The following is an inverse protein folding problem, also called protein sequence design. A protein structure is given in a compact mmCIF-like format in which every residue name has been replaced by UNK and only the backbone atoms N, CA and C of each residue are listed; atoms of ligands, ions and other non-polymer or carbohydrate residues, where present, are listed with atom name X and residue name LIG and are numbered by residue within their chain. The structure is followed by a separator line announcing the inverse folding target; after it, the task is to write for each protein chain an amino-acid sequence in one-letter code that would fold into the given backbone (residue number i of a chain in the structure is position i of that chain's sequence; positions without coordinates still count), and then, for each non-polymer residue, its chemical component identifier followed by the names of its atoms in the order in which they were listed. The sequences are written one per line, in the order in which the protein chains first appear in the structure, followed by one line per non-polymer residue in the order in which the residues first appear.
data_IF_814052135523
#
_entry.id   IF_814052135523
#
_cell.length_a   1.000
_cell.length_b   1.000
_cell.length_c   1.000
_cell.angle_alpha   90.00
_cell.angle_beta   90.00
_cell.angle_gamma   90.00
#
_symmetry.space_group_name_H-M   'P 1'
#
loop_
_entity.id
_entity.type
_entity.pdbx_description
1 polymer ?
#
# COMPACT_ATOMS: atom_id res chain seq x y z
N UNK A 1 27.27 -0.91 16.23
CA UNK A 1 27.32 -0.28 15.05
C UNK A 1 26.37 -0.19 13.57
N UNK A 2 26.63 -1.31 13.46
CA UNK A 2 26.34 -1.48 11.82
C UNK A 2 24.36 -1.26 11.69
N UNK A 3 23.82 -2.19 12.77
CA UNK A 3 22.69 -2.06 13.08
C UNK A 3 22.03 -0.66 13.24
N UNK A 4 22.47 0.00 13.61
CA UNK A 4 21.74 1.70 13.81
C UNK A 4 21.86 2.28 12.45
N UNK A 5 23.08 2.13 11.76
CA UNK A 5 22.94 2.80 10.47
C UNK A 5 21.68 2.19 9.53
N UNK A 6 21.58 0.63 9.66
CA UNK A 6 20.45 0.04 9.04
C UNK A 6 19.32 1.17 8.99
N UNK A 7 18.65 1.34 10.56
CA UNK A 7 17.81 2.29 11.19
C UNK A 7 17.88 3.69 10.26
N UNK A 8 18.66 4.39 10.25
CA UNK A 8 19.45 5.64 9.82
C UNK A 8 18.93 5.14 8.53
N UNK A 9 19.39 4.54 7.80
CA UNK A 9 19.00 4.35 6.44
C UNK A 9 17.83 3.85 5.76
N UNK A 10 17.39 2.31 6.34
CA UNK A 10 15.96 2.73 5.77
C UNK A 10 15.21 4.29 6.17
N UNK A 11 15.09 4.57 7.13
CA UNK A 11 14.31 5.41 7.27
C UNK A 11 14.17 6.69 6.85
N UNK A 12 15.80 7.05 6.71
CA UNK A 12 16.11 7.94 5.33
C UNK A 12 15.53 7.88 3.79
N UNK A 13 15.78 6.53 3.52
CA UNK A 13 15.30 5.67 2.33
C UNK A 13 14.07 5.79 1.95
N UNK A 14 13.37 5.56 2.76
CA UNK A 14 11.45 5.71 3.60
C UNK A 14 11.22 7.32 3.37
N UNK A 15 11.67 8.29 4.00
CA UNK A 15 10.99 9.33 3.73
C UNK A 15 11.61 10.26 2.45
N UNK A 16 12.62 9.71 1.70
CA UNK A 16 12.87 10.37 0.37
C UNK A 16 12.20 9.69 -0.65
N UNK A 17 12.12 8.22 -0.16
CA UNK A 17 11.15 8.05 -1.43
C UNK A 17 9.69 8.30 -1.05
N UNK A 18 9.15 8.43 0.25
CA UNK A 18 7.90 9.07 -0.20
C UNK A 18 7.52 10.75 -0.19
N UNK A 19 8.53 11.56 -0.04
CA UNK A 19 8.65 12.69 -0.67
C UNK A 19 8.98 12.48 -2.43
N UNK A 20 9.60 12.03 -2.65
CA UNK A 20 9.36 12.20 -4.16
C UNK A 20 8.58 11.79 -4.91
N UNK A 21 7.54 10.10 -4.43
CA UNK A 21 6.30 10.15 -4.61
C UNK A 21 5.77 10.75 -4.58
N UNK A 22 5.53 11.74 -3.56
CA UNK A 22 4.35 13.09 -3.00
C UNK A 22 4.97 13.83 -4.53
N UNK A 23 6.08 14.42 -4.52
CA UNK A 23 6.16 15.65 -5.35
C UNK A 23 6.16 15.27 -6.96
N UNK A 24 6.18 14.03 -7.47
CA UNK A 24 5.53 13.50 -8.58
C UNK A 24 4.54 13.76 -9.27
N UNK A 25 3.50 13.04 -8.06
CA UNK A 25 1.64 13.20 -7.75
C UNK A 25 1.42 14.43 -8.09
N UNK A 26 2.06 15.37 -7.36
CA UNK A 26 1.84 16.85 -7.23
C UNK A 26 1.76 17.64 -8.55
N UNK A 27 2.90 17.06 -9.41
CA UNK A 27 3.13 17.46 -10.84
C UNK A 27 2.21 17.05 -11.66
N UNK A 28 1.73 15.74 -10.65
CA UNK A 28 0.67 15.58 -11.97
C UNK A 28 -0.57 15.57 -11.89
N UNK A 29 -0.99 16.08 -10.66
CA UNK A 29 -2.48 16.61 -10.62
C UNK A 29 -2.06 18.04 -10.66
N UNK A 30 -1.17 19.14 -10.68
CA UNK A 30 -1.32 20.13 -11.33
C UNK A 30 -1.40 20.49 -12.84
N UNK A 31 -1.14 19.47 -13.58
CA UNK A 31 -1.66 19.37 -15.08
C UNK A 31 -3.10 18.72 -15.38
N UNK A 32 -3.52 18.19 -14.98
CA UNK A 32 -4.74 17.38 -14.91
C UNK A 32 -5.79 18.37 -14.05
N UNK A 33 -5.89 18.75 -13.05
CA UNK A 33 -6.98 20.03 -12.63
C UNK A 33 -6.30 21.34 -12.54
N UNK A 34 -5.51 21.87 -13.27
CA UNK A 34 -4.89 23.38 -13.09
C UNK A 34 -4.11 23.69 -11.58
N UNK A 35 -4.43 22.96 -10.64
CA UNK A 35 -5.01 22.95 -9.73
C UNK A 35 -4.27 21.83 -8.52
N UNK A 36 -2.83 22.34 -7.66
CA UNK A 36 -2.38 20.70 -6.52
C UNK A 36 -4.15 20.74 -5.85
N UNK A 37 -4.35 19.56 -5.68
CA UNK A 37 -5.50 19.45 -4.39
C UNK A 37 -4.50 19.08 -3.43
N UNK A 38 -4.10 20.01 -2.38
CA UNK A 38 -3.58 19.74 -1.79
C UNK A 38 -4.19 19.22 0.61
N UNK A 39 -5.49 18.78 -0.25
CA UNK A 39 -6.15 18.24 0.45
C UNK A 39 -5.42 17.06 1.78
N UNK A 40 -4.29 16.16 1.18
CA UNK A 40 -3.85 14.57 1.43
C UNK A 40 -2.23 14.96 2.06
N UNK A 41 -2.02 16.42 2.65
CA UNK A 41 -1.00 16.32 3.78
C UNK A 41 -1.65 15.84 4.81
N UNK A 42 -3.07 15.39 5.11
CA UNK A 42 -3.70 14.73 6.24
C UNK A 42 -3.43 12.94 5.91
N UNK A 43 -3.45 12.41 4.54
CA UNK A 43 -3.20 11.15 4.45
C UNK A 43 -1.54 10.72 4.81
N UNK A 44 -0.68 11.56 4.30
CA UNK A 44 0.85 11.56 5.07
C UNK A 44 0.72 11.05 6.82
N UNK A 45 -0.34 12.33 7.14
CA UNK A 45 0.01 11.70 8.95
C UNK A 45 -0.74 10.25 8.96
N UNK A 46 -2.41 10.40 8.26
CA UNK A 46 -2.64 8.76 8.28
C UNK A 46 -1.60 7.72 8.35
N UNK A 47 -0.56 7.62 7.42
CA UNK A 47 0.46 6.66 7.05
C UNK A 47 1.28 6.58 7.84
N UNK A 48 1.77 7.37 8.67
CA UNK A 48 2.62 7.67 10.13
C UNK A 48 2.34 7.40 10.81
N UNK A 49 1.03 8.03 11.35
CA UNK A 49 0.17 7.26 12.87
C UNK A 49 0.36 5.57 12.36
N UNK A 50 -0.39 5.56 11.57
CA UNK A 50 -0.99 4.08 11.48
C UNK A 50 0.29 2.72 11.19
N UNK A 51 1.29 3.74 10.85
CA UNK A 51 2.47 2.97 11.06
C UNK A 51 2.78 2.86 12.31
N UNK A 52 3.17 4.01 13.03
CA UNK A 52 3.75 3.52 14.50
C UNK A 52 3.21 3.24 15.32
N UNK A 53 1.50 3.22 15.16
CA UNK A 53 0.60 2.86 15.94
C UNK A 53 0.97 0.97 15.80
N UNK A 54 1.35 0.54 14.49
CA UNK A 54 1.41 -1.09 13.56
C UNK A 54 2.61 -1.49 14.31
N UNK A 55 3.30 -0.44 14.08
CA UNK A 55 4.93 -0.70 14.77
C UNK A 55 5.13 -0.94 16.32
N UNK A 56 4.61 -0.16 17.04
CA UNK A 56 4.55 -0.30 19.02
C UNK A 56 3.45 -1.81 19.11
N UNK A 57 2.44 -1.79 18.28
CA UNK A 57 2.13 -3.13 18.27
C UNK A 57 2.48 -4.26 18.04
N UNK A 58 3.23 -4.55 16.87
CA UNK A 58 3.95 -5.13 16.72
C UNK A 58 5.47 -5.45 17.66
N UNK A 59 5.94 -4.28 17.94
CA UNK A 59 6.75 -4.96 19.09
C UNK A 59 6.40 -4.94 20.42
N UNK A 60 5.22 -4.23 20.90
CA UNK A 60 4.61 -5.10 22.25
C UNK A 60 4.79 -6.94 22.29
N UNK A 61 4.09 -7.44 21.07
CA UNK A 61 3.62 -8.50 21.20
C UNK A 61 5.07 -9.45 21.03
N UNK A 62 5.86 -8.73 19.87
CA UNK A 62 7.40 -9.33 19.91
C UNK A 62 8.09 -9.28 21.31
N UNK A 63 8.19 -8.24 21.94
CA UNK A 63 8.82 -8.03 23.48
C UNK A 63 7.94 -9.39 24.18
N UNK A 64 7.05 -9.22 24.39
CA UNK A 64 6.26 -10.44 25.10
C UNK A 64 6.71 -11.92 24.96
N UNK A 65 6.02 -11.77 23.63
CA UNK A 65 6.67 -13.62 22.92
C UNK A 65 8.02 -13.60 23.36
N UNK A 66 9.08 -12.60 23.30
CA UNK A 66 10.39 -13.33 22.93
C UNK A 66 10.99 -13.45 21.86
N UNK A 67 10.58 -12.45 20.92
CA UNK A 67 10.67 -12.89 19.15
C UNK A 67 12.67 -12.22 18.89
N UNK A 68 13.49 -12.83 19.77
CA UNK A 68 14.66 -12.81 19.56
C UNK A 68 15.16 -13.26 17.75
N UNK A 69 16.03 -12.27 17.31
CA UNK A 69 16.43 -12.46 15.88
C UNK A 69 17.93 -12.26 15.77
N UNK A 70 18.62 -13.29 14.92
CA UNK A 70 20.26 -12.81 14.96
C UNK A 70 20.38 -11.65 13.78
N UNK A 71 21.54 -10.88 14.15
CA UNK A 71 21.60 -9.94 13.51
C UNK A 71 21.35 -9.67 12.17
N UNK A 72 21.84 -11.25 11.29
CA UNK A 72 22.06 -11.60 10.23
C UNK A 72 20.73 -11.37 9.04
N UNK A 73 19.47 -11.84 10.34
CA UNK A 73 18.10 -11.70 9.83
C UNK A 73 17.41 -10.38 9.62
N UNK A 74 18.14 -9.25 10.94
CA UNK A 74 17.69 -7.66 10.72
C UNK A 74 18.26 -7.29 9.20
N UNK A 75 19.59 -7.50 9.03
CA UNK A 75 19.94 -6.72 7.91
C UNK A 75 19.75 -7.52 6.81
N UNK A 76 19.55 -8.62 6.18
CA UNK A 76 18.18 -9.15 5.30
C UNK A 76 16.85 -8.53 5.30
N UNK A 77 16.37 -8.45 6.09
CA UNK A 77 15.03 -7.43 5.93
C UNK A 77 14.85 -5.88 5.60
N UNK A 78 15.95 -5.54 6.33
CA UNK A 78 16.36 -4.44 6.11
C UNK A 78 16.91 -4.03 4.26
N UNK A 79 17.79 -4.77 3.88
CA UNK A 79 18.48 -4.63 2.71
C UNK A 79 17.04 -5.21 1.50
N UNK A 80 16.81 -6.05 2.07
CA UNK A 80 15.40 -6.29 1.08
C UNK A 80 14.24 -5.05 1.62
N UNK A 81 13.78 -4.41 2.35
CA UNK A 81 13.32 -3.29 2.51
C UNK A 81 13.76 -2.42 1.44
N UNK A 82 14.78 -1.85 1.19
CA UNK A 82 15.57 -1.03 0.45
C UNK A 82 15.50 -1.30 -0.98
N UNK A 83 15.67 -2.76 -1.33
CA UNK A 83 15.37 -3.12 -3.03
C UNK A 83 14.22 -3.35 -3.13
N UNK A 84 13.12 -3.55 -2.26
CA UNK A 84 11.78 -3.59 -2.73
C UNK A 84 11.08 -2.00 -2.75
N UNK A 85 11.76 -1.01 -1.65
CA UNK A 85 11.60 0.67 -2.48
C UNK A 85 11.97 1.22 -3.70
N UNK A 86 13.48 0.67 -3.83
CA UNK A 86 14.24 0.98 -5.28
C UNK A 86 13.44 0.98 -6.14
N UNK A 87 12.76 -0.80 -6.25
CA UNK A 87 11.86 -1.33 -7.22
C UNK A 87 10.16 -1.10 -7.28
N UNK A 88 10.21 -0.25 -6.24
CA UNK A 88 8.75 0.73 -6.20
C UNK A 88 7.98 1.17 -6.97
N UNK A 89 8.63 1.67 -8.38
CA UNK A 89 8.42 1.89 -9.61
C UNK A 89 7.49 1.37 -10.24
N UNK A 90 7.50 0.00 -10.17
CA UNK A 90 7.01 -1.54 -10.90
C UNK A 90 6.08 -1.96 -9.72
N UNK A 91 5.84 -1.59 -8.52
CA UNK A 91 4.78 -2.15 -7.76
C UNK A 91 5.46 -2.13 -6.34
N UNK A 92 4.67 -2.47 -5.39
CA UNK A 92 5.57 -1.98 -3.75
C UNK A 92 4.36 -3.18 -2.95
N UNK A 93 4.63 -4.46 -2.66
CA UNK A 93 3.99 -5.24 -1.66
C UNK A 93 4.28 -6.08 -0.53
N UNK A 94 4.86 -6.29 1.04
CA UNK A 94 5.68 -7.01 1.71
C UNK A 94 6.42 -8.38 1.38
N UNK A 95 5.47 -8.83 0.56
CA UNK A 95 5.41 -10.41 0.59
C UNK A 95 7.10 -10.66 0.28
N UNK A 96 8.12 -10.29 0.12
CA UNK A 96 9.55 -9.89 0.00
C UNK A 96 9.73 -10.52 1.53
N UNK A 97 9.31 -10.40 2.18
CA UNK A 97 9.22 -10.16 3.75
C UNK A 97 10.04 -11.46 4.15
N UNK A 98 9.11 -12.76 3.26
CA UNK A 98 9.27 -14.16 4.14
C UNK A 98 10.52 -14.65 3.87
N UNK A 99 11.60 -13.96 2.84
CA UNK A 99 12.39 -14.43 2.10
C UNK A 99 13.59 -14.17 2.85
N UNK A 100 13.44 -13.22 3.77
CA UNK A 100 14.72 -12.80 5.00
C UNK A 100 15.51 -13.75 5.87
N UNK A 101 14.80 -14.71 6.26
CA UNK A 101 15.36 -15.91 6.94
C UNK A 101 15.93 -16.98 6.05
N UNK A 102 15.76 -17.18 4.37
CA UNK A 102 16.64 -17.84 4.05
C UNK A 102 17.78 -17.37 3.40
N UNK A 103 17.62 -16.11 3.12
CA UNK A 103 18.54 -15.46 2.85
C UNK A 103 19.48 -15.15 3.80
N UNK A 104 19.60 -15.00 5.13
CA UNK A 104 20.44 -15.10 6.03
C UNK A 104 20.97 -16.37 6.23
N UNK A 105 20.18 -17.48 6.46
CA UNK A 105 20.79 -19.01 6.40
C UNK A 105 21.15 -19.17 5.22
N UNK A 106 21.04 -19.28 4.41
CA UNK A 106 21.53 -19.26 2.63
C UNK A 106 22.97 -18.64 2.06
N UNK A 107 22.57 -17.55 2.09
CA UNK A 107 23.51 -16.87 1.26
C UNK A 107 24.55 -15.90 2.72
N UNK A 108 23.63 -15.69 3.83
CA UNK A 108 24.44 -14.91 4.79
C UNK A 108 25.92 -15.76 5.09
N UNK A 109 26.18 -16.95 5.40
CA UNK A 109 27.00 -17.89 5.78
C UNK A 109 28.33 -17.63 4.57
N UNK A 110 27.83 -17.08 3.14
CA UNK A 110 28.82 -17.44 1.97
C UNK A 110 29.02 -15.84 1.80
N UNK A 111 28.89 -14.61 2.67
CA UNK A 111 29.23 -13.71 2.97
C UNK A 111 30.38 -13.54 3.80
N UNK A 112 31.95 -12.56 3.32
CA UNK A 112 32.74 -12.49 4.89
C UNK A 112 32.40 -11.41 5.77
N UNK A 113 30.99 -11.40 5.73
CA UNK A 113 30.74 -10.08 6.90
C UNK A 113 29.84 -10.71 7.83
N UNK A 114 30.99 -10.85 8.93
CA UNK A 114 29.95 -11.47 9.83
C UNK A 114 28.61 -10.93 10.72
N UNK A 115 28.35 -9.82 10.41
CA UNK A 115 27.31 -9.04 10.69
C UNK A 115 25.82 -9.43 9.85
N UNK A 116 26.49 -10.06 8.47
CA UNK A 116 25.08 -10.70 7.88
C UNK A 116 25.35 -11.67 8.17
N UNK A 117 25.79 -12.71 8.98
CA UNK A 117 25.79 -14.28 9.20
C UNK A 117 24.39 -14.58 10.21
N UNK A 118 23.82 -15.30 9.89
CA UNK A 118 23.01 -15.72 11.31
C UNK A 118 23.75 -17.37 11.86
N UNK A 119 23.24 -17.51 13.16
CA UNK A 119 23.55 -18.79 13.69
C UNK A 119 22.46 -19.99 12.93
N UNK A 120 22.54 -21.23 13.66
CA UNK A 120 21.87 -21.79 13.15
C UNK A 120 20.03 -21.69 13.27
N UNK A 121 19.16 -21.64 12.21
CA UNK A 121 17.97 -21.17 12.36
C UNK A 121 16.86 -22.44 13.05
N UNK A 122 17.59 -23.40 13.30
CA UNK A 122 16.83 -24.27 14.48
C UNK A 122 16.55 -23.14 16.00
N UNK A 123 17.18 -22.12 16.01
CA UNK A 123 17.29 -21.52 17.18
C UNK A 123 16.31 -20.48 17.07
N UNK A 124 15.91 -19.70 15.64
CA UNK A 124 15.28 -18.30 15.28
C UNK A 124 13.77 -18.77 14.25
N UNK A 125 14.16 -19.50 13.66
CA UNK A 125 13.21 -19.53 12.41
C UNK A 125 11.85 -19.56 12.65
N UNK A 126 11.56 -19.78 14.05
CA UNK A 126 9.84 -19.70 14.45
C UNK A 126 9.44 -18.56 14.74
N UNK A 127 10.19 -18.02 15.43
CA UNK A 127 10.31 -16.44 15.71
C UNK A 127 10.43 -15.53 14.87
N UNK A 128 11.48 -15.34 13.52
CA UNK A 128 10.97 -14.82 12.31
C UNK A 128 9.62 -15.21 11.76
N UNK A 129 9.43 -16.22 11.61
CA UNK A 129 7.94 -16.38 11.24
C UNK A 129 7.08 -15.80 12.44
N UNK A 130 6.55 -15.90 12.87
CA UNK A 130 6.13 -15.50 13.98
C UNK A 130 6.11 -13.42 13.62
N UNK A 131 7.61 -13.18 13.45
CA UNK A 131 7.18 -11.64 13.55
C UNK A 131 6.85 -11.53 11.66
N UNK A 132 7.14 -12.05 10.98
CA UNK A 132 6.47 -11.75 9.14
C UNK A 132 4.99 -12.07 8.99
N UNK A 133 4.23 -13.09 10.08
CA UNK A 133 3.06 -13.23 10.26
C UNK A 133 2.60 -12.14 11.09
N UNK A 134 3.02 -11.05 11.87
CA UNK A 134 2.43 -9.65 12.49
C UNK A 134 2.69 -9.02 11.77
N UNK A 135 4.03 -8.92 11.61
CA UNK A 135 4.21 -7.47 10.16
C UNK A 135 2.74 -8.10 8.56
N UNK A 136 2.72 -9.15 8.68
CA UNK A 136 1.73 -9.28 7.34
C UNK A 136 0.34 -8.98 8.29
N UNK A 137 -0.41 -9.11 9.19
CA UNK A 137 -1.24 -9.08 9.72
C UNK A 137 -1.70 -7.69 10.17
N UNK A 138 -1.02 -6.97 10.39
CA UNK A 138 -0.82 -5.46 10.52
C UNK A 138 -0.96 -4.55 9.21
N UNK A 139 -0.16 -5.02 8.34
CA UNK A 139 -0.26 -4.86 6.99
C UNK A 139 -1.55 -4.89 6.60
N UNK A 140 -2.40 -5.78 6.35
CA UNK A 140 -3.77 -6.16 6.28
C UNK A 140 -4.80 -5.54 6.67
N UNK A 141 -4.24 -5.32 8.14
CA UNK A 141 -5.36 -4.56 8.76
C UNK A 141 -5.33 -2.63 8.42
N UNK A 142 -4.35 -2.31 8.02
CA UNK A 142 -4.04 -1.23 7.78
C UNK A 142 -4.14 -0.97 6.15
N UNK A 143 -4.21 -1.82 5.44
CA UNK A 143 -5.09 -1.84 3.91
C UNK A 143 -6.43 -1.85 4.11
N UNK A 144 -6.84 -2.45 5.07
CA UNK A 144 -8.77 -2.15 5.68
C UNK A 144 -9.12 -1.06 5.89
N UNK A 145 -8.19 -0.47 7.07
CA UNK A 145 -8.47 0.52 7.87
C UNK A 145 -8.48 2.02 7.55
N UNK A 146 -7.18 2.34 6.23
CA UNK A 146 -6.99 3.50 5.82
C UNK A 146 -7.07 3.73 4.24
N UNK A 147 -8.40 4.16 3.96
CA UNK A 147 -8.92 4.03 2.45
C UNK A 147 -8.73 5.25 1.89
N UNK A 148 -7.59 5.85 1.45
CA UNK A 148 -7.52 7.00 1.06
C UNK A 148 -7.84 7.31 -0.60
N UNK A 149 -8.57 8.88 -0.50
CA UNK A 149 -9.35 8.98 -1.57
C UNK A 149 -8.66 8.80 -3.30
N UNK A 150 -9.35 7.92 -3.78
CA UNK A 150 -9.10 7.71 -5.11
C UNK A 150 -7.62 7.99 -6.02
N UNK A 151 -6.84 7.86 -6.15
CA UNK A 151 -5.98 8.57 -7.21
C UNK A 151 -6.06 8.95 -8.28
N UNK A 152 -5.57 9.89 -8.83
CA UNK A 152 -5.50 10.81 -9.93
C UNK A 152 -5.61 9.95 -11.00
N UNK A 153 -6.30 9.95 -12.11
CA UNK A 153 -6.31 9.13 -13.24
C UNK A 153 -5.38 9.32 -13.90
N UNK A 154 -4.07 8.55 -14.64
CA UNK A 154 -3.94 8.66 -16.14
C UNK A 154 -4.50 8.26 -17.53
N UNK A 155 -4.91 8.62 -18.57
CA UNK A 155 -5.41 8.39 -19.26
C UNK A 155 -3.85 7.67 -20.29
N UNK A 156 -4.46 6.89 -20.55
CA UNK A 156 -3.62 6.00 -21.99
C UNK A 156 -4.68 4.78 -22.78
N UNK A 157 -3.96 5.42 -24.21
CA UNK A 157 -4.29 4.45 -25.03
C UNK A 157 -4.27 3.02 -25.53
N UNK A 158 -5.83 1.97 -25.43
CA UNK A 158 -5.74 0.84 -24.93
C UNK A 158 -5.32 0.18 -26.38
N UNK A 159 -4.71 -1.22 -26.03
CA UNK A 159 -4.41 -1.85 -27.29
C UNK A 159 -4.96 -2.19 -28.80
N UNK A 160 -6.48 -1.70 -28.48
CA UNK A 160 -7.33 -1.33 -28.94
C UNK A 160 -7.86 -0.28 -29.48
N UNK A 161 -7.31 0.79 -29.72
CA UNK A 161 -7.50 2.53 -30.07
C UNK A 161 -8.40 3.40 -28.81
N UNK A 162 -8.56 1.90 -28.25
CA UNK A 162 -9.87 2.71 -27.09
C UNK A 162 -9.03 3.43 -25.84
N UNK A 163 -9.36 4.65 -25.62
CA UNK A 163 -8.94 5.22 -24.17
C UNK A 163 -9.03 4.59 -23.14
N UNK A 164 -8.09 4.82 -22.01
CA UNK A 164 -8.49 3.96 -20.78
C UNK A 164 -8.03 4.95 -19.51
N UNK A 165 -8.84 4.71 -18.51
CA UNK A 165 -7.94 5.31 -17.37
C UNK A 165 -6.81 4.15 -16.42
N UNK A 166 -6.16 4.66 -16.50
CA UNK A 166 -5.19 4.04 -15.73
C UNK A 166 -4.95 4.37 -14.46
N UNK A 167 -4.98 4.03 -13.07
CA UNK A 167 -4.83 4.26 -11.43
C UNK A 167 -3.44 4.13 -11.21
N UNK A 168 -2.69 4.81 -10.16
CA UNK A 168 -1.86 4.45 -9.68
C UNK A 168 -1.90 4.59 -8.45
N UNK A 169 -1.94 3.69 -7.53
CA UNK A 169 -2.09 4.28 -5.98
C UNK A 169 -0.93 3.85 -4.93
N UNK A 170 -0.73 4.42 -3.90
CA UNK A 170 0.78 3.89 -2.94
C UNK A 170 0.11 4.77 -1.79
N UNK A 171 0.72 3.42 -1.01
CA UNK A 171 0.19 3.58 0.38
C UNK A 171 1.36 2.78 0.98
N UNK A 172 2.46 3.77 2.10
CA UNK A 172 3.45 2.91 2.57
C UNK A 172 3.31 3.68 4.21
N UNK A 173 3.93 2.53 4.60
CA UNK A 173 3.85 3.05 5.82
C UNK A 173 5.22 2.50 6.49
N UNK A 174 5.86 3.51 6.96
CA UNK A 174 6.87 2.95 8.09
C UNK A 174 6.59 2.50 9.66
N UNK A 175 7.06 1.22 9.55
CA UNK A 175 7.38 0.84 11.15
C UNK A 175 8.43 1.17 11.70
N UNK A 176 8.18 1.34 12.63
CA UNK A 176 9.29 1.42 13.76
C UNK A 176 9.51 0.39 14.85
N UNK A 177 9.76 -0.74 14.13
CA UNK A 177 10.00 -1.86 15.17
C UNK A 177 10.94 -1.73 16.45
N UNK A 178 10.55 -2.57 17.64
CA UNK A 178 11.26 -2.31 18.68
C UNK A 178 11.71 -3.85 19.35
N UNK A 179 12.62 -4.56 18.61
CA UNK A 179 12.57 -6.06 18.97
C UNK A 179 13.51 -6.64 20.03
N UNK A 180 13.53 -7.36 20.52
CA UNK A 180 14.48 -7.73 21.71
C UNK A 180 15.65 -8.54 20.83
N UNK A 181 17.02 -8.46 21.20
CA UNK A 181 18.16 -8.89 20.19
C UNK A 181 19.21 -10.10 21.34
N UNK A 182 19.73 -11.31 21.05
CA UNK A 182 20.74 -11.28 22.12
C UNK A 182 21.78 -10.39 22.02
N UNK A 183 22.70 -10.27 23.31
CA UNK A 183 24.00 -9.21 23.77
C UNK A 183 23.88 -8.00 24.14
N UNK A 184 24.71 -7.27 23.88
CA UNK A 184 24.50 -5.86 24.28
C UNK A 184 25.47 -5.30 23.34
N UNK A 185 23.93 -4.45 22.94
CA UNK A 185 23.73 -3.91 21.57
C UNK A 185 24.48 -2.52 21.42
N UNK A 186 25.00 -1.95 22.40
CA UNK A 186 26.17 -1.22 22.14
C UNK A 186 26.96 -1.47 23.52
N UNK A 187 27.70 -0.95 23.83
CA UNK A 187 28.65 0.10 24.92
C UNK A 187 27.73 0.40 25.16
N UNK A 188 26.90 0.30 26.73
CA UNK A 188 25.71 1.08 26.65
C UNK A 188 25.90 2.83 26.54
N UNK A 189 24.63 2.93 25.87
CA UNK A 189 24.13 4.62 25.18
C UNK A 189 23.61 4.41 26.88
N UNK A 190 23.70 5.62 27.59
CA UNK A 190 23.25 5.41 29.06
C UNK A 190 21.88 5.79 29.58
N UNK A 191 21.38 6.33 28.32
CA UNK A 191 19.14 6.36 28.30
C UNK A 191 19.11 5.40 27.78
N UNK A 192 19.22 4.59 27.31
CA UNK A 192 18.98 3.14 26.75
C UNK A 192 18.74 1.83 27.94
N UNK A 193 17.86 1.28 28.09
CA UNK A 193 17.97 0.59 29.62
C UNK A 193 18.03 -0.86 28.77
N UNK A 194 18.86 -1.61 29.55
CA UNK A 194 19.43 -3.21 29.36
C UNK A 194 17.92 -3.87 30.54
N UNK A 195 17.13 -4.65 29.67
CA UNK A 195 16.07 -4.92 30.27
C UNK A 195 16.41 -6.37 30.64
N UNK A 196 16.17 -6.75 32.16
CA UNK A 196 16.27 -7.99 32.78
C UNK A 196 14.92 -8.42 32.83
N UNK A 197 14.70 -10.16 32.31
CA UNK A 197 13.47 -10.70 32.60
C UNK A 197 14.45 -12.22 32.67
N UNK A 198 14.06 -13.01 33.94
CA UNK A 198 14.20 -14.39 34.73
C UNK A 198 15.72 -14.32 34.20
N UNK A 199 16.34 -13.77 34.62
CA UNK A 199 18.30 -14.02 35.00
C UNK A 199 18.61 -13.53 32.92
N UNK A 200 18.21 -13.43 32.68
CA UNK A 200 18.81 -12.76 30.69
C UNK A 200 18.42 -11.48 30.79
N UNK A 201 19.76 -11.36 30.46
CA UNK A 201 20.05 -9.68 29.82
C UNK A 201 19.58 -9.74 28.57
N UNK A 202 18.49 -8.44 27.88
CA UNK A 202 18.47 -8.55 26.76
C UNK A 202 18.37 -6.96 26.55
N UNK A 203 18.82 -6.64 25.28
CA UNK A 203 18.67 -5.44 24.18
C UNK A 203 17.71 -5.16 23.29
N UNK A 204 17.36 -4.31 22.88
CA UNK A 204 16.23 -3.83 22.11
C UNK A 204 16.98 -3.41 21.03
N UNK A 205 16.77 -3.74 19.71
CA UNK A 205 16.92 -2.62 18.40
C UNK A 205 15.85 -2.08 17.91
N UNK A 206 16.30 -0.87 16.89
CA UNK A 206 14.96 -0.54 16.18
C UNK A 206 15.59 -0.87 14.75
N UNK A 207 14.88 -1.49 13.98
CA UNK A 207 14.63 -2.27 12.76
C UNK A 207 13.29 -1.37 11.78
N UNK A 208 13.87 0.04 11.31
CA UNK A 208 12.27 0.91 10.52
C UNK A 208 12.10 -0.51 9.23
N UNK A 209 10.80 -0.85 8.89
CA UNK A 209 10.55 -1.26 8.07
C UNK A 209 9.55 -0.55 7.53
N UNK A 210 9.42 -1.21 5.85
CA UNK A 210 8.38 -0.16 5.17
C UNK A 210 7.70 -1.14 4.49
N UNK A 211 6.30 -1.31 4.74
CA UNK A 211 5.20 -2.23 4.12
C UNK A 211 4.08 -0.81 3.71
N UNK A 212 2.54 -1.80 2.71
CA UNK A 212 1.65 -0.87 2.32
C UNK A 212 1.43 -1.42 1.05
N UNK A 213 0.83 -0.79 0.05
CA UNK A 213 0.70 -1.15 -0.91
C UNK A 213 0.63 -0.05 -1.97
N UNK A 214 1.65 -0.42 -3.07
CA UNK A 214 2.15 0.49 -4.61
C UNK A 214 1.56 -0.77 -5.95
N UNK A 215 0.43 0.06 -6.39
CA UNK A 215 0.08 -0.63 -7.33
C UNK A 215 -0.07 0.34 -8.66
N UNK A 216 -0.25 -0.29 -10.02
CA UNK A 216 -0.93 0.51 -11.13
C UNK A 216 -2.43 -0.42 -11.49
N UNK A 217 -2.90 -0.08 -11.26
CA UNK A 217 -4.10 -1.05 -12.15
C UNK A 217 -4.64 0.24 -13.13
N UNK A 218 -5.00 -1.03 -14.21
CA UNK A 218 -5.47 -0.80 -15.69
C UNK A 218 -7.40 -1.01 -15.36
N UNK A 219 -8.10 -0.04 -16.29
CA UNK A 219 -9.44 -0.59 -15.88
C UNK A 219 -10.34 -1.01 -14.58
N UNK A 220 -9.62 -0.26 -13.56
CA UNK A 220 -10.30 -1.14 -12.17
C UNK A 220 -9.61 0.07 -10.85
N UNK A 221 -11.05 0.14 -10.09
CA UNK A 221 -10.41 1.32 -8.72
C UNK A 221 -9.39 0.42 -7.72
N UNK A 222 -8.59 1.31 -7.57
CA UNK A 222 -7.71 0.35 -6.76
C UNK A 222 -7.96 0.32 -5.09
N UNK A 223 -8.89 0.83 -4.40
CA UNK A 223 -9.85 0.42 -3.25
C UNK A 223 -10.20 -0.63 -3.44
N UNK A 224 -10.66 -1.38 -4.54
CA UNK A 224 -11.07 -3.00 -4.58
C UNK A 224 -9.77 -4.06 -4.71
N UNK A 225 -8.97 -3.30 -5.15
CA UNK A 225 -8.08 -4.67 -5.22
C UNK A 225 -6.95 -4.30 -3.95
N UNK A 226 -6.92 -3.24 -3.23
CA UNK A 226 -6.30 -2.87 -1.78
C UNK A 226 -6.97 -3.52 -0.97
N UNK A 227 -8.49 -3.48 -0.56
CA UNK A 227 -9.56 -4.81 0.21
C UNK A 227 -8.84 -6.09 -0.19
N UNK A 228 -9.34 -6.61 -1.14
CA UNK A 228 -8.80 -8.09 -1.84
C UNK A 228 -7.38 -8.25 -1.28
N UNK A 229 -6.27 -7.70 -1.42
CA UNK A 229 -5.27 -7.39 -0.88
C UNK A 229 -5.04 -7.46 0.80
N UNK A 230 -6.17 -7.03 1.43
CA UNK A 230 -5.87 -6.91 2.73
C UNK A 230 -6.21 -8.63 3.35
N UNK A 231 -7.20 -9.39 2.54
CA UNK A 231 -7.56 -10.28 3.09
C UNK A 231 -6.71 -11.59 3.14
N UNK A 232 -5.80 -11.38 1.38
CA UNK A 232 -4.50 -12.57 1.36
C UNK A 232 -3.89 -12.39 1.90
N UNK A 233 -3.06 -11.09 2.82
CA UNK A 233 -2.40 -10.73 3.87
C UNK A 233 -2.99 -11.34 5.01
N UNK A 234 -3.62 -11.31 5.66
CA UNK A 234 -4.48 -12.33 6.56
C UNK A 234 -4.38 -13.49 6.30
N UNK A 235 -4.98 -14.04 5.76
CA UNK A 235 -4.78 -15.60 4.98
C UNK A 235 -3.14 -16.48 5.05
N UNK A 236 -2.34 -15.48 4.25
CA UNK A 236 -1.05 -15.67 4.45
C UNK A 236 -0.36 -15.27 6.14
N UNK A 237 -0.87 -14.54 6.68
CA UNK A 237 -0.43 -14.29 8.25
C UNK A 237 -0.82 -15.30 8.88
N UNK A 238 -1.73 -16.37 8.90
CA UNK A 238 -2.47 -17.12 9.48
C UNK A 238 -1.52 -18.24 9.05
N UNK A 239 -1.20 -18.56 7.88
CA UNK A 239 -0.56 -19.89 7.12
C UNK A 239 0.82 -19.04 8.12
N UNK A 240 1.45 -18.48 7.73
CA UNK A 240 2.71 -18.48 9.22
C UNK A 240 2.34 -18.46 10.21
N UNK A 241 1.08 -18.36 10.56
CA UNK A 241 1.34 -18.64 12.71
C UNK A 241 1.67 -20.26 12.75
N UNK A 242 0.87 -21.03 11.64
CA UNK A 242 1.11 -22.53 11.45
C UNK A 242 2.39 -22.58 11.24
N UNK A 243 3.22 -22.45 10.19
CA UNK A 243 4.03 -22.30 9.84
C UNK A 243 5.00 -22.65 11.55
N UNK A 244 4.94 -21.08 11.97
CA UNK A 244 6.14 -20.87 13.14
C UNK A 244 5.54 -21.51 14.29
N UNK A 245 4.54 -22.39 14.48
CA UNK A 245 4.19 -23.28 15.69
C UNK A 245 4.73 -24.56 14.98
N UNK A 246 4.54 -24.93 13.77
CA UNK A 246 5.85 -25.76 13.42
C UNK A 246 6.87 -26.30 13.48
N UNK A 247 7.53 -24.81 13.35
CA UNK A 247 8.90 -24.72 13.90
C UNK A 247 9.56 -24.57 14.26
N UNK A 248 8.45 -24.46 15.27
CA UNK A 248 8.72 -24.36 17.18
C UNK A 248 8.61 -26.10 17.60
N UNK A 249 7.85 -26.67 17.16
CA UNK A 249 7.76 -28.46 17.58
C UNK A 249 8.53 -29.04 17.10
N UNK A 250 9.21 -28.71 15.29
CA UNK A 250 10.06 -29.50 14.64
C UNK A 250 11.37 -28.57 14.53
N UNK A 251 12.22 -28.08 15.27
CA UNK A 251 13.49 -27.13 14.71
C UNK A 251 13.99 -27.71 14.10
N UNK A 252 14.43 -28.86 14.16
CA UNK A 252 15.49 -29.39 12.87
C UNK A 252 14.98 -29.19 11.71
N UNK A 253 13.55 -29.35 11.67
CA UNK A 253 13.49 -28.81 9.88
C UNK A 253 13.44 -27.50 9.43
N UNK A 254 13.76 -26.54 10.08
CA UNK A 254 13.78 -25.32 10.07
C UNK A 254 13.97 -24.37 8.88
N UNK A 255 14.93 -24.84 7.93
CA UNK A 255 15.11 -24.54 6.82
C UNK A 255 13.46 -24.76 5.81
N UNK A 256 13.09 -26.12 6.03
CA UNK A 256 11.89 -26.69 5.40
C UNK A 256 11.05 -25.39 5.42
N UNK A 257 10.76 -24.68 6.88
CA UNK A 257 9.53 -24.21 7.14
C UNK A 257 9.95 -22.51 6.59
N UNK A 258 11.49 -22.47 6.80
CA UNK A 258 11.73 -21.24 6.16
C UNK A 258 11.39 -21.46 4.28
N UNK A 259 11.59 -22.21 3.50
CA UNK A 259 11.50 -22.48 2.11
C UNK A 259 9.66 -22.36 1.98
N UNK A 260 9.45 -23.16 3.23
CA UNK A 260 7.46 -23.42 3.00
C UNK A 260 6.78 -21.44 3.03
N UNK A 261 7.61 -21.04 3.88
CA UNK A 261 7.54 -19.36 4.40
C UNK A 261 7.94 -18.56 3.17
N UNK A 262 9.25 -18.92 2.55
CA UNK A 262 9.01 -18.17 1.29
C UNK A 262 8.36 -18.25 0.24
N UNK A 263 7.92 -19.99 -0.17
CA UNK A 263 6.65 -20.13 -0.95
C UNK A 263 5.25 -19.49 -0.72
N UNK A 264 4.90 -19.63 0.50
CA UNK A 264 3.77 -18.44 0.52
C UNK A 264 3.88 -16.84 -0.16
N UNK A 265 5.06 -16.73 0.36
CA UNK A 265 5.25 -15.29 -0.18
C UNK A 265 5.66 -15.00 -1.69
N UNK A 266 5.56 -15.95 -2.46
CA UNK A 266 5.90 -15.75 -4.06
C UNK A 266 4.14 -16.49 -4.30
N UNK A 267 3.77 -16.84 -3.82
CA UNK A 267 1.90 -17.17 -4.28
C UNK A 267 1.56 -16.14 -3.90
N UNK A 268 1.65 -15.32 -2.14
CA UNK A 268 1.23 -13.66 -2.21
C UNK A 268 1.28 -12.98 -3.23
N UNK A 269 2.91 -13.23 -3.45
CA UNK A 269 3.09 -11.67 -4.71
C UNK A 269 2.68 -12.02 -5.72
N UNK A 270 2.69 -13.49 -6.84
CA UNK A 270 2.34 -13.77 -7.83
C UNK A 270 0.20 -13.87 -7.89
N UNK A 271 -0.16 -13.75 -6.74
CA UNK A 271 -1.44 -13.37 -6.66
C UNK A 271 -2.23 -12.04 -6.48
N UNK A 272 -1.36 -10.71 -6.23
CA UNK A 272 -1.17 -9.60 -5.84
C UNK A 272 -0.42 -9.11 -7.54
N UNK A 273 0.23 -9.64 -8.12
CA UNK A 273 0.87 -9.24 -9.28
C UNK A 273 -0.34 -9.87 -10.34
N UNK A 274 -1.26 -10.96 -10.46
CA UNK A 274 -2.09 -11.42 -11.41
C UNK A 274 -3.64 -10.57 -10.84
N UNK A 275 -3.85 -9.90 -10.03
CA UNK A 275 -5.25 -9.44 -9.81
C UNK A 275 -5.17 -8.00 -10.46
N UNK A 276 -3.49 -7.49 -10.62
CA UNK A 276 -3.11 -6.25 -11.64
C UNK A 276 -3.45 -6.34 -12.66
N UNK A 277 -3.35 -7.51 -13.41
CA UNK A 277 -3.58 -8.00 -15.15
C UNK A 277 -4.67 -8.58 -15.17
N UNK A 278 -5.60 -9.26 -14.42
CA UNK A 278 -6.76 -10.03 -14.89
C UNK A 278 -8.22 -9.06 -13.97
N UNK A 279 -7.74 -7.39 -14.01
CA UNK A 279 -8.97 -6.68 -13.67
C UNK A 279 -10.43 -6.48 -14.57
N UNK A 280 -11.05 -7.61 -14.39
CA UNK A 280 -12.76 -7.58 -15.08
C UNK A 280 -13.19 -6.40 -15.19
N UNK A 281 -13.05 -5.22 -14.41
CA UNK A 281 -14.37 -4.67 -14.78
C UNK A 281 -14.37 -3.42 -15.29
N UNK A 282 -14.52 -2.91 -16.23
CA UNK A 282 -14.37 -1.89 -17.52
C UNK A 282 -14.58 -0.33 -17.13
N UNK A 283 -13.51 0.58 -16.81
CA UNK A 283 -13.47 1.82 -16.65
C UNK A 283 -12.79 1.73 -18.07
N UNK A 284 -13.83 1.63 -19.48
CA UNK A 284 -13.23 2.23 -20.20
C UNK A 284 -14.19 3.57 -21.29
N UNK A 285 -14.03 3.71 -22.41
CA UNK A 285 -15.33 4.81 -22.86
C UNK A 285 -16.61 4.05 -22.86
N UNK A 286 -17.58 4.18 -22.52
CA UNK A 286 -19.06 3.58 -22.87
C UNK A 286 -19.71 4.63 -23.62
N UNK A 287 -20.76 4.14 -24.71
CA UNK A 287 -22.40 4.69 -25.40
C UNK A 287 -23.28 4.81 -24.67
N UNK A 288 -23.21 4.18 -23.58
CA UNK A 288 -24.48 4.20 -22.55
C UNK A 288 -24.87 5.72 -22.07
N UNK A 289 -23.55 6.41 -21.91
CA UNK A 289 -23.36 7.98 -21.37
C UNK A 289 -22.73 8.36 -20.72
N UNK A 290 -22.17 9.57 -19.93
CA UNK A 290 -20.57 9.84 -19.82
C UNK A 290 -20.20 8.85 -18.84
N UNK A 291 -18.66 8.52 -18.66
CA UNK A 291 -18.04 7.91 -17.98
C UNK A 291 -17.09 8.77 -17.30
N UNK A 292 -17.09 9.00 -15.98
CA UNK A 292 -16.06 9.23 -15.20
C UNK A 292 -15.11 9.01 -14.67
N UNK A 293 -13.97 9.64 -15.19
CA UNK A 293 -12.43 8.99 -15.11
C UNK A 293 -11.89 9.50 -13.29
N UNK A 294 -12.10 10.87 -13.02
CA UNK A 294 -12.09 11.49 -11.65
C UNK A 294 -13.42 12.49 -11.40
N UNK A 295 -13.04 12.27 -10.31
CA UNK A 295 -13.93 13.59 -9.46
C UNK A 295 -13.18 14.33 -8.96
N UNK A 296 -13.29 15.77 -9.21
CA UNK A 296 -12.37 16.93 -8.46
C UNK A 296 -12.59 17.41 -7.05
N UNK A 297 -11.90 16.87 -5.70
CA UNK A 297 -12.06 17.02 -4.43
C UNK A 297 -13.00 18.58 -3.92
N UNK A 298 -13.70 18.50 -3.37
CA UNK A 298 -14.66 20.14 -3.37
C UNK A 298 -15.18 20.83 -4.02
N UNK A 299 -15.90 19.93 -5.21
CA UNK A 299 -16.94 20.22 -6.12
C UNK A 299 -17.98 19.90 -6.46
N UNK A 300 -18.81 20.85 -6.61
CA UNK A 300 -20.25 19.78 -6.31
C UNK A 300 -20.87 18.54 -7.00
N UNK A 301 -19.88 18.20 -7.99
CA UNK A 301 -19.36 16.62 -8.09
C UNK A 301 -19.51 15.89 -6.82
N UNK A 302 -18.28 16.24 -6.06
CA UNK A 302 -17.99 15.73 -4.88
C UNK A 302 -18.85 15.52 -3.86
N UNK A 303 -19.68 16.76 -3.71
CA UNK A 303 -20.83 17.10 -2.78
C UNK A 303 -21.75 16.03 -2.88
N UNK A 304 -22.06 15.62 -4.37
CA UNK A 304 -23.13 14.02 -4.71
C UNK A 304 -22.38 12.87 -4.71
N UNK A 305 -21.38 12.84 -3.77
CA UNK A 305 -20.54 11.71 -3.70
C UNK A 305 -20.26 10.77 -5.10
N UNK A 306 -20.19 11.48 -6.09
CA UNK A 306 -19.52 10.84 -7.37
C UNK A 306 -18.57 10.31 -7.47
N UNK A 307 -17.99 8.84 -7.88
CA UNK A 307 -17.16 8.46 -7.82
C UNK A 307 -16.51 8.35 -9.60
N UNK A 308 -14.89 7.68 -9.13
CA UNK A 308 -14.59 7.83 -10.75
C UNK A 308 -14.96 5.67 -10.89
N UNK A 309 -15.28 5.72 -12.32
CA UNK A 309 -16.40 4.74 -12.88
C UNK A 309 -17.77 4.69 -13.16
N UNK A 310 -18.24 5.59 -11.99
CA UNK A 310 -19.42 6.08 -12.28
C UNK A 310 -19.80 6.45 -14.05
N UNK A 311 -20.85 6.36 -14.28
CA UNK A 311 -21.62 6.77 -15.73
C UNK A 311 -22.77 7.93 -15.44
N UNK A 312 -22.65 9.18 -16.04
CA UNK A 312 -23.89 9.74 -16.08
C UNK A 312 -24.55 9.71 -17.17
N UNK A 313 -25.75 9.09 -17.22
CA UNK A 313 -26.97 8.40 -18.15
C UNK A 313 -27.81 9.54 -18.78
N UNK A 314 -28.25 10.58 -18.01
CA UNK A 314 -29.15 12.00 -17.70
C UNK A 314 -28.42 12.82 -16.83
N UNK A 315 -28.66 14.45 -17.25
CA UNK A 315 -28.45 15.19 -16.62
C UNK A 315 -29.72 16.40 -16.50
N UNK A 316 -30.36 17.11 -16.12
CA UNK A 316 -31.22 17.69 -16.05
C UNK A 316 -32.43 16.95 -16.49
N UNK A 317 -32.74 15.64 -16.11
CA UNK A 317 -33.47 15.06 -17.48
C UNK A 317 -33.74 14.95 -19.00
N UNK A 318 -32.79 15.08 -19.24
CA UNK A 318 -32.22 15.25 -20.73
C UNK A 318 -31.12 14.21 -20.97
N UNK A 319 -30.90 12.98 -21.70
CA UNK A 319 -29.95 12.37 -21.77
C UNK A 319 -28.76 12.44 -22.33
N UNK A 320 -27.78 12.16 -21.36
CA UNK A 320 -25.61 12.42 -21.82
C UNK A 320 -25.11 11.18 -22.53
N UNK A 321 -24.54 11.77 -23.57
CA UNK A 321 -23.52 10.47 -24.08
C UNK A 321 -22.37 10.97 -24.13
N UNK A 322 -21.96 12.19 -24.23
CA UNK A 322 -20.71 12.44 -24.18
C UNK A 322 -20.44 13.78 -23.35
N UNK A 323 -18.94 14.16 -23.56
CA UNK A 323 -19.13 15.68 -22.32
C UNK A 323 -19.57 16.81 -22.88
N UNK A 324 -19.50 17.09 -24.46
CA UNK A 324 -20.31 18.09 -24.86
C UNK A 324 -21.67 18.22 -24.64
N UNK A 325 -22.36 17.14 -24.63
CA UNK A 325 -23.71 16.79 -23.91
C UNK A 325 -23.86 17.18 -22.80
N UNK A 326 -23.17 16.08 -21.89
CA UNK A 326 -23.52 16.75 -20.57
C UNK A 326 -22.90 18.41 -20.25
N UNK A 327 -21.86 18.64 -21.14
CA UNK A 327 -21.26 20.23 -20.73
C UNK A 327 -22.74 21.15 -21.36
N UNK A 328 -23.68 20.80 -22.24
CA UNK A 328 -24.34 21.61 -22.77
C UNK A 328 -25.87 21.66 -22.10
N UNK A 329 -26.32 20.24 -21.16
CA UNK A 329 -27.28 19.96 -20.03
C UNK A 329 -26.79 20.51 -18.92
N UNK A 330 -25.82 20.64 -18.62
CA UNK A 330 -25.48 21.04 -17.39
C UNK A 330 -25.81 22.77 -17.39
N UNK A 331 -25.40 23.26 -18.90
CA UNK A 331 -25.67 24.69 -18.90
C UNK A 331 -27.82 25.08 -19.30
N UNK A 332 -28.30 24.02 -19.18
CA UNK A 332 -29.60 24.38 -19.10
C UNK A 332 -30.28 25.05 -17.65
N UNK A 333 -30.15 24.52 -16.97
CA UNK A 333 -29.82 24.91 -15.31
C UNK A 333 -29.09 25.35 -14.47
N UNK A 334 -28.32 26.57 -15.18
CA UNK A 334 -26.53 26.66 -14.23
C UNK A 334 -26.58 27.48 -12.78
N UNK A 335 -28.27 27.02 -12.20
CA UNK A 335 -27.94 26.96 -10.60
C UNK A 335 -28.35 25.54 -9.53
N UNK A 336 -28.59 24.76 -10.47
CA UNK A 336 -28.93 23.29 -10.34
C UNK A 336 -28.69 21.94 -11.14
N UNK A 337 -28.34 20.84 -10.48
CA UNK A 337 -28.05 19.95 -11.37
C UNK A 337 -28.33 18.75 -10.70
N UNK A 338 -29.29 17.72 -11.28
CA UNK A 338 -29.90 16.58 -10.79
C UNK A 338 -29.01 15.62 -12.09
N UNK A 339 -28.67 14.77 -11.16
CA UNK A 339 -27.73 13.58 -12.31
C UNK A 339 -28.77 12.01 -12.20
N UNK A 340 -28.55 11.33 -13.26
CA UNK A 340 -29.04 9.81 -12.90
C UNK A 340 -28.10 9.18 -13.43
N UNK A 341 -27.39 8.72 -12.55
CA UNK A 341 -25.89 7.97 -12.64
C UNK A 341 -25.82 6.18 -12.26
N UNK A 342 -25.55 5.89 -12.81
CA UNK A 342 -25.09 4.39 -12.61
C UNK A 342 -23.63 4.11 -11.77
N UNK A 343 -23.70 3.38 -10.65
CA UNK A 343 -22.53 3.55 -9.64
C UNK A 343 -22.27 2.61 -10.93
N UNK A 344 -20.40 1.98 -10.32
CA UNK A 344 -19.78 1.10 -10.76
C UNK A 344 -19.96 -0.51 -10.45
N UNK A 345 -21.18 -0.38 -9.09
CA UNK A 345 -21.74 -1.98 -9.29
C UNK A 345 -22.94 -2.07 -9.77
N UNK A 346 -22.82 -1.00 -10.76
CA UNK A 346 -24.47 -1.18 -11.54
C UNK A 346 -25.69 -0.22 -11.28
N UNK A 347 -25.75 -0.18 -9.68
CA UNK A 347 -26.90 0.49 -9.13
C UNK A 347 -27.29 1.85 -9.79
N UNK A 348 -28.71 1.96 -9.53
CA UNK A 348 -28.76 3.57 -10.38
C UNK A 348 -29.09 4.18 -9.08
N UNK A 349 -28.57 5.36 -9.36
CA UNK A 349 -28.86 6.75 -8.54
C UNK A 349 -28.96 8.04 -8.62
N UNK A 350 -30.03 8.41 -8.05
CA UNK A 350 -30.17 9.68 -8.73
C UNK A 350 -29.83 10.58 -7.66
N UNK A 351 -28.56 11.97 -8.15
CA UNK A 351 -28.07 12.64 -7.43
C UNK A 351 -28.57 14.02 -7.52
N UNK A 352 -28.26 14.98 -6.46
CA UNK A 352 -28.68 16.61 -6.85
C UNK A 352 -27.75 17.45 -6.21
N UNK A 353 -27.13 18.84 -6.83
CA UNK A 353 -26.55 19.78 -6.18
C UNK A 353 -26.65 21.22 -6.80
N UNK A 354 -26.60 22.04 -5.52
CA UNK A 354 -26.39 23.49 -5.82
C UNK A 354 -25.36 23.82 -6.55
N UNK A 355 -25.58 24.51 -8.00
CA UNK A 355 -24.23 25.01 -8.54
C UNK A 355 -23.88 26.77 -8.13
N UNK A 356 -22.77 26.87 -7.64
CA UNK A 356 -22.69 27.91 -6.96
C UNK A 356 -21.69 28.66 -8.22
N UNK A 357 -21.95 30.14 -7.84
CA UNK A 357 -20.51 30.79 -8.62
C UNK A 357 -19.38 30.75 -8.74
N UNK A 358 -18.66 30.56 -9.61
CA UNK A 358 -17.16 30.06 -9.58
C UNK A 358 -17.16 28.27 -9.49
N UNK A 359 -18.33 27.83 -9.55
CA UNK A 359 -17.75 26.23 -9.94
C UNK A 359 -16.89 25.64 -11.18
N UNK A 360 -16.33 24.91 -10.61
CA UNK A 360 -15.18 24.00 -11.92
C UNK A 360 -16.81 23.45 -13.40
N UNK A 361 -15.62 24.08 -14.58
CA UNK A 361 -16.18 22.98 -15.57
C UNK A 361 -16.37 21.90 -15.18
N UNK A 362 -17.80 21.32 -16.15
CA UNK A 362 -18.50 20.22 -15.39
C UNK A 362 -18.48 19.79 -14.12
N UNK A 363 -19.08 20.88 -13.32
CA UNK A 363 -19.05 20.55 -11.91
C UNK A 363 -17.63 19.70 -11.12
N UNK A 364 -16.84 19.93 -11.87
CA UNK A 364 -15.66 18.81 -11.63
C UNK A 364 -15.58 17.32 -11.66
N UNK A 365 -16.42 17.33 -12.96
CA UNK A 365 -16.17 15.76 -12.66
C UNK A 365 -15.55 15.60 -14.56
N UNK A 366 -14.43 14.95 -14.10
CA UNK A 366 -12.95 14.57 -15.14
C UNK A 366 -14.15 13.47 -16.23
N UNK A 367 -13.51 13.56 -17.55
CA UNK A 367 -14.35 12.09 -18.11
C UNK A 367 -12.92 12.32 -19.22
N UNK A 368 -13.42 11.36 -20.39
CA UNK A 368 -12.56 11.05 -21.39
C UNK A 368 -12.49 12.28 -22.18
N UNK A 369 -11.27 13.11 -22.75
CA UNK A 369 -11.45 13.79 -23.42
C UNK A 369 -11.69 13.72 -25.25
N UNK A 370 -12.37 14.16 -25.47
CA UNK A 370 -12.50 14.24 -27.04
C UNK A 370 -11.21 14.97 -27.61
N UNK A 371 -10.88 14.07 -28.48
CA UNK A 371 -9.83 14.26 -29.87
C UNK A 371 -10.19 15.21 -30.46
N UNK A 372 -10.11 16.54 -30.59
CA UNK A 372 -10.70 17.75 -31.35
C UNK A 372 -10.34 16.56 -32.87
N UNK A 373 -11.68 16.87 -33.70
CA UNK A 373 -11.81 16.31 -34.99
C UNK A 373 -11.20 17.56 -35.93
#
# INVERSE_FOLDING_TARGET
MALAWLFIINTVAGTLSAYGWHRQRLTHERKLFGQAIDRQALNLWAYLIGGVLGGFAISVVAIGLGLRLPNGVLVWLSALTLLALALAGLGFSPWWLSFAGLFASGIGPLLPWSWAQAPAAAGWAWRYLALVALVWAVNGGLLRLIDPPSAVPTVVSGNRGADIAQYTHRQFYWLPLVLPVPGPWLAALPWWPALHVGGTSFALTLLPLIIGAGLKTRRTLPSHVVRRWAWQYWGAAGALVILAGLAWGWPALAIGWLAAAAGVGVVLGGVNAMSLYLGNNYISRTDLGVRLIAVQPGTPAAKMHLQAGDIVLTCNGRAVRDAASLYAAIQTQPTYCRLKVQRFDGALELTETAIFQGAPHELGMITFTEEPQ
#
